data_IF_603267318851
#
_entry.id   IF_603267318851
#
_cell.length_a   1.000
_cell.length_b   1.000
_cell.length_c   1.000
_cell.angle_alpha   90.00
_cell.angle_beta   90.00
_cell.angle_gamma   90.00
#
_symmetry.space_group_name_H-M   'P 1'
#
loop_
_entity.id
_entity.type
_entity.pdbx_description
1 polymer ?
#
# COMPACT_ATOMS: atom_id res chain seq x y z
N UNK A 1 6.65 26.29 -5.16
CA UNK A 1 6.95 25.07 -5.54
C UNK A 1 6.12 24.13 -4.65
N UNK A 2 5.69 22.97 -5.80
CA UNK A 2 4.52 21.77 -4.71
C UNK A 2 5.79 21.08 -4.29
N UNK A 3 6.78 20.16 -4.34
CA UNK A 3 7.94 19.16 -4.71
C UNK A 3 8.76 18.90 -3.00
N UNK A 4 8.76 17.80 -2.66
CA UNK A 4 9.32 17.53 -1.44
C UNK A 4 10.93 17.18 -1.55
N UNK A 5 10.42 16.07 -2.16
CA UNK A 5 12.25 15.82 -2.97
C UNK A 5 11.94 14.92 -4.28
N UNK A 6 13.39 15.07 -5.20
CA UNK A 6 13.52 13.98 -6.27
C UNK A 6 14.54 13.62 -5.89
N UNK A 7 14.76 12.43 -6.26
CA UNK A 7 16.13 12.07 -6.29
C UNK A 7 16.12 10.72 -7.78
N UNK A 8 16.76 10.97 -8.29
CA UNK A 8 17.22 9.79 -9.72
C UNK A 8 18.53 9.15 -9.36
N UNK A 9 18.28 7.62 -9.56
CA UNK A 9 19.44 6.60 -9.30
C UNK A 9 19.46 5.91 -10.94
N UNK A 10 20.81 6.03 -11.33
CA UNK A 10 21.35 4.98 -12.65
C UNK A 10 22.14 4.67 -11.84
N UNK A 11 22.21 3.37 -12.65
CA UNK A 11 23.42 2.25 -12.20
C UNK A 11 23.95 2.13 -11.12
N UNK A 12 23.07 2.07 -9.81
CA UNK A 12 23.01 1.90 -8.37
C UNK A 12 23.80 3.69 -7.76
N UNK A 13 23.69 4.41 -8.46
CA UNK A 13 24.80 5.45 -8.45
C UNK A 13 23.31 6.82 -8.52
N UNK A 14 23.60 7.99 -7.62
CA UNK A 14 22.43 8.98 -7.50
C UNK A 14 22.97 9.85 -8.63
N UNK A 15 22.16 10.18 -9.28
CA UNK A 15 22.93 11.14 -10.33
C UNK A 15 22.14 12.38 -10.96
N UNK A 16 21.16 12.95 -9.76
CA UNK A 16 20.42 13.69 -9.52
C UNK A 16 19.51 13.84 -8.16
N UNK A 17 19.63 14.84 -7.10
CA UNK A 17 18.35 14.93 -6.32
C UNK A 17 18.47 16.56 -6.12
N UNK A 18 16.86 16.77 -5.71
CA UNK A 18 16.91 18.03 -4.58
C UNK A 18 15.40 18.23 -4.30
N UNK A 19 15.91 19.41 -2.96
CA UNK A 19 15.01 19.28 -1.86
C UNK A 19 13.86 20.62 -2.22
N UNK A 20 13.10 20.39 -1.50
CA UNK A 20 12.34 21.78 -0.90
C UNK A 20 12.65 22.45 0.10
N UNK A 21 12.23 23.24 0.19
CA UNK A 21 12.40 24.02 1.01
C UNK A 21 12.20 23.54 2.90
N UNK A 22 13.66 23.44 3.69
CA UNK A 22 12.94 22.50 5.17
C UNK A 22 13.24 21.34 4.84
N UNK A 23 13.45 20.51 3.27
CA UNK A 23 13.72 19.28 3.50
C UNK A 23 14.99 19.03 3.70
N UNK A 24 15.22 17.76 3.48
CA UNK A 24 17.05 17.23 3.32
C UNK A 24 16.50 15.41 3.05
N UNK A 25 17.77 14.98 2.43
CA UNK A 25 17.91 13.55 2.32
C UNK A 25 17.50 12.88 3.71
N UNK A 26 17.31 13.37 4.85
CA UNK A 26 17.43 13.17 6.40
C UNK A 26 15.72 12.90 6.51
N UNK A 27 15.00 13.82 5.96
CA UNK A 27 13.31 13.84 6.34
C UNK A 27 13.06 13.17 5.84
N UNK A 28 11.85 12.06 7.12
CA UNK A 28 11.16 11.24 6.72
C UNK A 28 10.28 11.86 5.59
N UNK A 29 9.87 11.16 4.82
CA UNK A 29 8.45 11.63 4.15
C UNK A 29 7.39 10.64 4.16
N UNK A 30 5.90 10.97 4.62
CA UNK A 30 4.81 10.09 4.08
C UNK A 30 4.59 9.36 2.91
N UNK A 31 4.81 7.84 3.44
CA UNK A 31 4.93 7.02 2.09
C UNK A 31 3.25 7.04 1.28
N UNK A 32 2.16 7.20 1.71
CA UNK A 32 1.25 7.10 0.71
C UNK A 32 0.65 5.78 0.50
N UNK A 33 0.45 5.75 -0.69
CA UNK A 33 0.22 4.77 -1.70
C UNK A 33 1.37 3.87 -1.98
N UNK A 34 2.50 4.41 -2.13
CA UNK A 34 3.77 3.82 -2.13
C UNK A 34 3.86 2.75 -1.40
N UNK A 35 3.51 3.03 0.02
CA UNK A 35 3.68 1.76 1.21
C UNK A 35 2.88 0.33 0.91
N UNK A 36 1.82 0.56 -0.47
CA UNK A 36 1.58 -0.61 -0.84
C UNK A 36 2.38 -1.37 -1.53
N UNK A 37 3.49 -1.03 -2.23
CA UNK A 37 4.38 -1.67 -2.60
C UNK A 37 5.07 -2.56 -1.84
N UNK A 38 5.15 -1.65 -0.65
CA UNK A 38 6.00 -2.53 0.39
C UNK A 38 5.59 -4.09 1.26
N UNK A 39 4.34 -3.19 1.26
CA UNK A 39 3.55 -4.44 1.91
C UNK A 39 3.76 -5.95 0.58
N UNK A 40 2.86 -5.52 -0.34
CA UNK A 40 3.40 -6.32 -1.76
C UNK A 40 4.72 -7.06 -1.61
N UNK A 41 5.58 -6.28 -1.25
CA UNK A 41 6.99 -7.13 -1.12
C UNK A 41 7.42 -8.15 -0.44
N UNK A 42 6.70 -7.63 1.28
CA UNK A 42 6.72 -8.84 2.29
C UNK A 42 5.76 -10.03 2.17
N UNK A 43 4.02 -9.51 1.62
CA UNK A 43 3.75 -10.72 0.91
C UNK A 43 4.09 -11.39 0.04
N UNK A 44 5.42 -11.22 -1.01
CA UNK A 44 6.18 -11.96 -1.44
C UNK A 44 6.82 -13.02 -1.24
N UNK A 45 7.38 -12.34 -0.15
CA UNK A 45 8.58 -13.23 0.57
C UNK A 45 8.20 -14.39 1.52
N UNK A 46 7.16 -14.06 1.81
CA UNK A 46 5.88 -15.32 2.76
C UNK A 46 5.62 -15.91 2.10
N UNK A 47 4.95 -15.89 0.51
CA UNK A 47 4.80 -16.48 -0.30
C UNK A 47 6.12 -17.78 -0.72
N UNK A 48 7.00 -16.76 -1.12
CA UNK A 48 8.24 -17.55 -1.68
C UNK A 48 8.82 -18.83 -0.08
N UNK A 49 8.85 -18.15 0.66
CA UNK A 49 8.51 -19.08 2.08
C UNK A 49 7.66 -20.41 2.78
N UNK A 50 6.96 -20.28 1.27
CA UNK A 50 5.43 -21.18 1.77
C UNK A 50 4.89 -21.25 2.87
N UNK A 51 5.12 -19.42 3.15
CA UNK A 51 3.87 -19.31 4.33
C UNK A 51 2.34 -18.68 4.19
N UNK A 52 2.59 -18.28 2.75
CA UNK A 52 0.87 -17.41 2.43
C UNK A 52 1.18 -18.35 1.07
N UNK A 53 -0.04 -18.34 0.10
CA UNK A 53 -0.59 -18.92 -0.93
C UNK A 53 -0.89 -17.47 -1.77
N UNK A 54 -0.90 -17.36 -3.18
CA UNK A 54 -1.31 -15.90 -3.52
C UNK A 54 -3.31 -16.80 -3.64
N UNK A 55 -3.65 -18.11 -3.40
CA UNK A 55 -5.05 -18.54 -3.79
C UNK A 55 -5.61 -18.90 -2.58
N UNK A 56 -4.79 -18.10 -1.51
CA UNK A 56 -5.45 -18.36 0.26
C UNK A 56 -6.71 -17.36 -0.20
N UNK A 57 -7.76 -18.30 0.68
CA UNK A 57 -9.07 -17.81 0.43
C UNK A 57 -9.34 -17.91 2.46
N UNK A 58 -10.37 -17.16 2.40
CA UNK A 58 -10.79 -17.63 4.21
C UNK A 58 -9.98 -16.00 5.02
N UNK A 59 -9.71 -15.21 4.26
CA UNK A 59 -8.34 -14.47 5.11
C UNK A 59 -8.67 -14.09 6.46
N UNK A 60 -9.76 -14.09 6.55
CA UNK A 60 -9.94 -13.13 8.03
C UNK A 60 -11.38 -14.16 8.78
N UNK A 61 -10.93 -13.94 10.30
CA UNK A 61 -12.52 -14.96 10.55
C UNK A 61 -13.42 -14.14 10.25
N UNK A 62 -14.03 -13.28 10.43
CA UNK A 62 -14.97 -12.30 10.61
C UNK A 62 -15.67 -12.78 8.73
N UNK A 63 -15.18 -12.84 7.81
CA UNK A 63 -15.35 -12.88 6.70
C UNK A 63 -16.33 -14.15 6.51
N UNK A 64 -15.44 -15.22 7.62
CA UNK A 64 -16.51 -16.71 7.59
C UNK A 64 -18.28 -16.82 7.36
N UNK A 65 -18.46 -15.52 8.19
CA UNK A 65 -20.12 -15.53 7.79
C UNK A 65 -20.64 -14.90 6.12
N UNK A 66 -20.05 -14.42 5.58
CA UNK A 66 -20.25 -14.12 4.80
C UNK A 66 -19.57 -14.23 3.20
N UNK A 67 -20.29 -13.68 2.20
CA UNK A 67 -19.00 -14.26 0.35
C UNK A 67 -17.94 -13.59 0.44
N UNK A 68 -17.79 -12.90 1.20
CA UNK A 68 -16.41 -12.52 1.16
C UNK A 68 -15.48 -13.30 1.80
N UNK A 69 -15.93 -14.57 2.52
CA UNK A 69 -14.84 -15.72 2.71
C UNK A 69 -13.77 -16.22 1.29
N UNK A 70 -14.70 -15.67 -0.35
CA UNK A 70 -14.47 -16.16 -1.25
C UNK A 70 -13.27 -15.33 -2.27
N UNK A 71 -12.59 -14.36 -1.06
CA UNK A 71 -11.92 -13.38 -1.80
C UNK A 71 -10.74 -14.06 -1.87
N UNK A 72 -9.85 -13.95 -2.73
CA UNK A 72 -8.64 -14.20 -2.47
C UNK A 72 -7.44 -13.32 -2.31
N UNK A 73 -6.28 -14.02 -1.62
CA UNK A 73 -5.36 -13.16 -1.12
C UNK A 73 -4.64 -12.37 -2.82
N UNK A 74 -4.41 -13.20 -3.38
CA UNK A 74 -4.40 -12.07 -4.79
C UNK A 74 -5.23 -11.33 -5.47
N UNK A 75 -6.89 -11.24 -5.15
CA UNK A 75 -8.07 -10.24 -5.36
C UNK A 75 -7.33 -8.96 -4.48
N UNK A 76 -7.27 -9.26 -3.47
CA UNK A 76 -6.57 -7.95 -2.50
C UNK A 76 -5.57 -7.29 -2.95
N UNK A 77 -4.34 -8.33 -3.38
CA UNK A 77 -3.32 -7.47 -3.68
C UNK A 77 -3.06 -6.78 -5.03
N UNK A 78 -4.32 -7.40 -6.09
CA UNK A 78 -4.68 -6.97 -7.79
C UNK A 78 -5.83 -5.68 -7.14
N UNK A 79 -6.10 -5.27 -5.35
CA UNK A 79 -7.19 -4.35 -6.04
C UNK A 79 -8.31 -4.51 -6.81
N UNK A 80 -8.73 -5.79 -6.72
CA UNK A 80 -9.95 -6.86 -7.63
C UNK A 80 -11.04 -7.59 -6.71
N UNK A 81 -10.99 -6.96 -5.27
CA UNK A 81 -11.70 -7.83 -3.81
C UNK A 81 -13.44 -8.15 -4.61
N UNK A 82 -13.89 -7.05 -4.92
CA UNK A 82 -15.05 -6.41 -5.31
C UNK A 82 -15.59 -5.85 -3.85
N UNK A 83 -14.60 -5.67 -2.80
CA UNK A 83 -15.51 -4.91 -2.11
C UNK A 83 -15.66 -3.57 -2.40
N UNK A 84 -16.71 -2.94 -1.38
CA UNK A 84 -17.46 -1.52 -1.69
C UNK A 84 -16.22 -0.92 -0.28
N UNK A 85 -15.39 0.24 -1.35
CA UNK A 85 -14.96 1.31 0.01
C UNK A 85 -14.99 2.56 -1.14
N UNK A 86 -15.17 3.91 -0.07
CA UNK A 86 -15.44 5.20 -0.17
C UNK A 86 -14.13 5.51 -0.06
N UNK A 87 -13.55 6.10 -1.24
CA UNK A 87 -11.97 6.97 -1.09
C UNK A 87 -11.91 8.70 -1.33
N UNK A 88 -13.17 8.90 -1.08
CA UNK A 88 -13.37 10.54 -1.17
C UNK A 88 -12.95 10.64 -0.02
N UNK A 89 -11.89 11.74 -0.25
CA UNK A 89 -10.75 12.32 0.84
C UNK A 89 -12.04 14.06 0.86
N UNK A 90 -12.86 14.48 0.65
CA UNK A 90 -13.53 15.69 0.47
C UNK A 90 -14.54 15.64 2.16
N UNK A 91 -15.06 14.44 2.00
CA UNK A 91 -15.79 14.76 3.71
C UNK A 91 -15.78 13.38 4.30
N UNK A 92 -16.55 12.77 5.28
CA UNK A 92 -16.65 11.69 6.30
C UNK A 92 -16.79 10.44 5.00
N UNK A 93 -15.92 9.73 4.88
CA UNK A 93 -16.09 8.59 4.12
C UNK A 93 -14.97 7.05 4.63
N UNK A 94 -14.92 6.37 4.41
CA UNK A 94 -14.84 4.91 4.56
C UNK A 94 -12.92 5.41 4.61
N UNK A 95 -12.45 5.97 4.17
CA UNK A 95 -10.68 6.26 4.03
C UNK A 95 -10.56 7.52 5.14
N UNK A 96 -11.55 8.15 4.93
CA UNK A 96 -11.33 9.24 5.87
C UNK A 96 -11.23 9.00 7.48
N UNK A 97 -12.03 7.95 7.81
CA UNK A 97 -12.49 6.87 9.03
C UNK A 97 -11.23 6.75 8.98
N UNK A 98 -10.85 5.73 8.36
CA UNK A 98 -9.58 4.62 8.72
C UNK A 98 -8.63 5.69 8.74
N UNK A 99 -8.23 6.94 8.68
CA UNK A 99 -6.94 7.61 8.59
C UNK A 99 -7.25 8.62 10.40
N UNK A 100 -7.91 8.54 10.48
CA UNK A 100 -8.46 9.49 11.72
C UNK A 100 -9.68 9.50 12.73
N UNK A 101 -9.80 8.15 12.88
CA UNK A 101 -11.29 7.88 13.87
C UNK A 101 -10.98 6.19 13.87
#
# INVERSE_FOLDING_TARGET
AGMRAVVVVKNSHIVAERYGEGFSAKTPLLGWSMTKTVNAAIVGTLVKDGKLAIDNKGLFAPWKADGRAAISLADLMAMSSGLEFNEDYGDVADVTRMLYL
#
